data_IF_138031399393
#
_entry.id   IF_138031399393
#
_cell.length_a   1.000
_cell.length_b   1.000
_cell.length_c   1.000
_cell.angle_alpha   90.00
_cell.angle_beta   90.00
_cell.angle_gamma   90.00
#
_symmetry.space_group_name_H-M   'P 1'
#
loop_
_entity.id
_entity.type
_entity.pdbx_description
1 polymer ?
#
# COMPACT_ATOMS: atom_id res chain seq x y z
N UNK A 1 10.46 4.21 20.38
CA UNK A 1 9.30 3.18 21.00
C UNK A 1 8.20 2.79 19.44
N UNK A 2 7.56 1.48 19.64
CA UNK A 2 6.60 0.62 19.06
C UNK A 2 5.09 1.99 19.29
N UNK A 3 4.76 2.00 18.12
CA UNK A 3 3.02 2.74 17.88
C UNK A 3 2.11 1.77 17.84
N UNK A 4 1.53 1.37 19.08
CA UNK A 4 0.20 0.83 18.81
C UNK A 4 -0.74 0.73 17.42
N UNK A 5 -1.10 -0.64 16.80
CA UNK A 5 -1.70 -0.50 15.49
C UNK A 5 -3.01 0.00 15.86
N UNK A 6 -3.88 -0.23 17.09
CA UNK A 6 -5.41 0.49 17.07
C UNK A 6 -5.13 1.82 17.38
N UNK A 7 -4.04 2.68 17.48
CA UNK A 7 -3.54 3.99 17.29
C UNK A 7 -3.16 4.57 16.26
N UNK A 8 -3.07 3.56 14.89
CA UNK A 8 -2.74 4.47 13.83
C UNK A 8 -4.40 4.33 12.60
N UNK A 9 -4.02 5.46 11.87
CA UNK A 9 -4.78 5.76 11.19
C UNK A 9 -5.06 4.74 10.38
N UNK A 10 -6.39 4.73 9.70
CA UNK A 10 -6.83 3.32 8.42
C UNK A 10 -5.93 3.75 7.25
N UNK A 11 -5.44 4.85 7.05
CA UNK A 11 -4.91 5.13 5.77
C UNK A 11 -3.38 4.20 6.07
N UNK A 12 -2.72 4.69 7.55
CA UNK A 12 -1.55 4.01 7.50
C UNK A 12 -1.62 2.58 7.76
N UNK A 13 -2.98 2.02 8.39
CA UNK A 13 -3.40 0.72 8.06
C UNK A 13 -3.03 -0.36 7.02
N UNK A 14 -3.82 0.50 5.81
CA UNK A 14 -3.99 0.19 4.78
C UNK A 14 -2.60 -0.18 4.18
N UNK A 15 -1.82 0.45 4.43
CA UNK A 15 -0.50 0.09 3.61
C UNK A 15 0.48 -1.01 3.75
N UNK A 16 -0.53 -1.88 5.23
CA UNK A 16 0.23 -3.02 6.08
C UNK A 16 -0.59 -4.38 5.64
N UNK A 17 -0.02 -5.50 5.22
CA UNK A 17 -0.78 -6.60 4.60
C UNK A 17 -1.49 -7.40 5.65
N UNK A 18 -1.40 -7.59 6.69
CA UNK A 18 -1.51 -7.58 7.80
C UNK A 18 -3.07 -7.54 8.53
N UNK A 19 -2.80 -5.96 8.20
CA UNK A 19 -3.90 -5.04 9.08
C UNK A 19 -5.13 -5.00 8.17
N UNK A 20 -4.35 -4.57 6.75
CA UNK A 20 -5.46 -4.69 5.85
C UNK A 20 -6.29 -6.26 5.70
N UNK A 21 -6.12 -7.07 5.78
CA UNK A 21 -6.49 -8.71 6.16
C UNK A 21 -7.56 -8.58 6.88
N UNK A 22 -7.24 -8.37 8.27
CA UNK A 22 -8.01 -8.14 9.59
C UNK A 22 -9.27 -7.03 9.39
N UNK A 23 -9.41 -6.12 8.24
CA UNK A 23 -9.98 -4.95 8.36
C UNK A 23 -10.70 -5.80 7.36
N UNK A 24 -10.42 -6.02 6.41
CA UNK A 24 -11.13 -6.96 5.32
C UNK A 24 -12.08 -7.96 5.88
N UNK A 25 -11.60 -8.85 6.41
CA UNK A 25 -12.27 -9.90 7.47
C UNK A 25 -13.35 -9.63 8.28
N UNK A 26 -13.06 -8.25 9.06
CA UNK A 26 -14.05 -7.97 9.77
C UNK A 26 -14.97 -7.00 9.40
N UNK A 27 -14.57 -6.31 8.44
CA UNK A 27 -15.88 -5.97 7.25
C UNK A 27 -16.73 -6.67 6.83
N UNK A 28 -16.55 -7.74 6.59
CA UNK A 28 -17.20 -9.21 5.95
C UNK A 28 -18.03 -9.49 7.23
N UNK A 29 -17.75 -10.09 8.31
CA UNK A 29 -18.39 -10.28 9.34
C UNK A 29 -19.17 -9.19 9.69
N UNK A 30 -19.37 -7.93 9.99
CA UNK A 30 -19.90 -6.75 10.27
C UNK A 30 -20.81 -5.92 9.76
N UNK A 31 -20.05 -5.95 8.56
CA UNK A 31 -21.08 -5.19 7.63
C UNK A 31 -21.42 -5.45 6.11
N UNK A 32 -22.78 -5.42 6.20
CA UNK A 32 -23.60 -5.50 5.31
C UNK A 32 -23.47 -5.04 3.65
N UNK A 33 -22.73 -5.73 2.50
CA UNK A 33 -22.49 -5.19 1.40
C UNK A 33 -20.84 -4.78 1.56
N UNK A 34 -19.97 -5.21 2.67
CA UNK A 34 -18.97 -4.99 2.69
C UNK A 34 -17.92 -4.84 1.12
N UNK A 35 -17.10 -4.01 1.02
CA UNK A 35 -16.01 -4.22 -0.62
C UNK A 35 -15.20 -3.28 0.35
N UNK A 36 -13.91 -3.81 0.44
CA UNK A 36 -12.69 -3.27 1.07
C UNK A 36 -12.00 -2.27 0.00
N UNK A 37 -12.15 -2.81 -1.49
CA UNK A 37 -11.91 -1.93 -2.55
C UNK A 37 -12.35 -0.33 -2.65
N UNK A 38 -14.17 -0.26 -2.12
CA UNK A 38 -14.82 0.79 -2.18
C UNK A 38 -13.94 1.87 -0.60
N UNK A 39 -13.89 1.33 0.09
CA UNK A 39 -13.21 1.31 1.46
C UNK A 39 -12.08 2.29 1.09
N UNK A 40 -11.16 1.40 0.43
CA UNK A 40 -9.76 1.92 0.17
C UNK A 40 -9.66 3.10 -0.83
N UNK A 41 -10.84 3.25 -1.89
CA UNK A 41 -10.58 3.73 -2.59
C UNK A 41 -11.54 5.61 -1.89
N UNK A 42 -12.03 5.41 -0.81
CA UNK A 42 -12.67 6.20 0.24
C UNK A 42 -11.96 7.10 0.69
N UNK A 43 -10.86 6.08 1.57
CA UNK A 43 -9.31 6.30 1.88
C UNK A 43 -8.61 6.89 1.26
N UNK A 44 -8.29 6.59 -0.17
CA UNK A 44 -7.06 7.29 -1.22
C UNK A 44 -7.57 8.40 -2.19
N UNK A 45 -8.57 7.70 -2.42
CA UNK A 45 -8.97 8.61 -3.43
C UNK A 45 -10.13 9.93 -3.14
N UNK A 46 -10.22 11.54 -3.57
CA UNK A 46 -10.83 12.32 -3.10
C UNK A 46 -12.40 12.06 -3.51
N UNK A 47 -12.72 11.06 -4.17
CA UNK A 47 -14.15 10.90 -4.72
C UNK A 47 -14.38 9.11 -4.08
N UNK A 48 -13.81 8.51 -3.22
CA UNK A 48 -14.46 7.13 -3.24
C UNK A 48 -15.72 7.09 -2.76
N UNK A 49 -16.63 6.20 -3.48
CA UNK A 49 -18.17 6.29 -3.10
C UNK A 49 -18.14 4.76 -2.41
N UNK A 50 -18.55 4.78 -1.20
CA UNK A 50 -19.24 3.23 -0.60
C UNK A 50 -20.70 3.90 -0.63
N UNK A 51 -21.08 2.14 -1.40
CA UNK A 51 -22.58 1.78 -1.22
C UNK A 51 -22.83 0.90 0.25
N UNK A 52 -22.04 1.10 1.31
CA UNK A 52 -22.52 0.42 2.62
C UNK A 52 -21.98 1.31 3.24
N UNK A 53 -22.56 1.23 4.51
CA UNK A 53 -22.98 2.09 5.87
C UNK A 53 -21.75 1.50 7.05
N UNK A 54 -21.03 2.39 7.46
CA UNK A 54 -20.06 1.94 8.56
C UNK A 54 -20.64 2.45 9.71
N UNK A 55 -22.02 1.78 9.98
CA UNK A 55 -22.49 2.38 11.61
C UNK A 55 -21.41 2.48 12.82
N UNK A 56 -20.37 1.43 12.76
CA UNK A 56 -19.34 1.32 13.88
C UNK A 56 -18.32 1.27 13.12
N UNK A 57 -17.42 2.11 13.63
CA UNK A 57 -16.01 1.83 12.57
C UNK A 57 -15.51 1.28 13.42
N UNK A 58 -15.05 1.21 14.65
CA UNK A 58 -14.70 0.00 15.73
C UNK A 58 -14.61 -1.25 15.31
N UNK A 59 -15.82 -1.64 14.63
CA UNK A 59 -15.88 -3.30 14.42
C UNK A 59 -14.26 -3.85 13.18
N UNK A 60 -13.61 -2.08 12.68
CA UNK A 60 -12.58 -2.86 11.56
C UNK A 60 -11.79 -2.72 12.31
N UNK A 61 -11.08 -1.94 13.70
CA UNK A 61 -10.20 -2.40 14.64
C UNK A 61 -10.35 -3.84 15.40
N UNK A 62 -11.43 -4.73 15.25
CA UNK A 62 -11.26 -5.75 16.16
C UNK A 62 -9.76 -6.94 15.78
N UNK A 63 -9.50 -7.49 16.51
CA UNK A 63 -8.20 -8.52 16.67
C UNK A 63 -6.81 -7.47 15.98
N UNK A 64 -7.44 -6.40 15.76
CA UNK A 64 -5.56 -5.89 14.91
C UNK A 64 -4.85 -5.46 16.30
N UNK A 65 -4.77 -5.57 17.46
CA UNK A 65 -3.56 -5.51 18.17
C UNK A 65 -2.91 -6.53 18.65
N UNK A 66 -3.04 -7.74 18.00
CA UNK A 66 -2.21 -9.15 17.32
C UNK A 66 -0.84 -8.72 16.68
N UNK A 67 -1.15 -7.80 16.11
CA UNK A 67 -0.14 -7.42 15.27
C UNK A 67 1.17 -6.22 16.08
N UNK A 68 0.61 -5.87 17.45
CA UNK A 68 1.79 -5.25 18.22
C UNK A 68 2.62 -6.62 18.52
N UNK A 69 2.46 -7.58 18.13
CA UNK A 69 3.15 -8.64 18.90
C UNK A 69 4.06 -9.28 17.87
N UNK A 70 3.44 -9.61 16.59
CA UNK A 70 3.91 -10.32 15.67
C UNK A 70 4.57 -9.78 14.61
N UNK A 71 4.29 -8.01 14.57
CA UNK A 71 5.26 -7.20 13.95
C UNK A 71 4.67 -6.00 14.37
N UNK A 72 5.91 -5.63 15.17
CA UNK A 72 5.24 -4.09 15.85
C UNK A 72 5.95 -2.81 14.93
N UNK A 73 5.21 -1.46 15.35
CA UNK A 73 5.07 -0.80 14.27
C UNK A 73 6.13 0.30 14.83
N UNK A 74 7.18 0.45 14.13
CA UNK A 74 8.29 1.02 14.28
C UNK A 74 8.36 2.44 13.96
N UNK A 75 8.49 3.75 14.12
CA UNK A 75 8.71 4.96 13.88
C UNK A 75 10.36 4.93 13.01
N UNK A 76 10.25 5.74 12.41
CA UNK A 76 11.91 5.76 11.16
C UNK A 76 12.78 5.94 12.38
N UNK A 77 13.97 5.31 12.00
CA UNK A 77 15.09 5.14 13.12
C UNK A 77 15.00 4.48 14.33
N UNK A 78 13.65 4.03 14.54
CA UNK A 78 13.59 3.38 15.82
C UNK A 78 14.51 2.61 15.93
N UNK A 79 14.89 2.22 17.39
CA UNK A 79 15.60 0.65 17.36
C UNK A 79 14.91 -0.54 17.04
N UNK A 80 15.11 -1.67 16.12
CA UNK A 80 14.55 -2.73 16.42
C UNK A 80 14.31 -3.17 14.46
N UNK A 81 13.71 -4.45 14.68
CA UNK A 81 13.67 -4.27 12.93
C UNK A 81 12.18 -3.98 12.56
N UNK A 82 12.91 -3.09 11.49
CA UNK A 82 11.93 -2.60 10.45
C UNK A 82 11.57 -3.51 9.16
N UNK A 83 10.72 -3.10 8.06
CA UNK A 83 10.13 -3.95 7.22
C UNK A 83 9.81 -2.79 5.80
N UNK A 84 9.38 -3.93 4.69
CA UNK A 84 9.92 -3.37 3.70
C UNK A 84 8.52 -2.03 3.13
N UNK A 85 7.24 -2.63 3.70
CA UNK A 85 6.44 -1.54 3.74
C UNK A 85 6.08 -0.38 3.87
N UNK A 86 6.92 -0.46 4.90
CA UNK A 86 7.70 1.39 5.62
C UNK A 86 8.33 2.20 4.44
N UNK A 87 9.19 1.71 3.40
CA UNK A 87 9.59 1.72 2.37
C UNK A 87 8.41 2.57 1.70
N UNK A 88 7.04 2.81 2.00
CA UNK A 88 6.08 3.23 0.74
C UNK A 88 5.06 4.24 1.85
N UNK A 89 5.68 4.37 2.97
CA UNK A 89 4.25 4.97 4.12
C UNK A 89 4.60 6.50 3.81
N UNK A 90 5.56 7.07 2.70
CA UNK A 90 5.33 8.76 2.56
C UNK A 90 4.28 9.26 1.74
N UNK A 91 4.17 10.28 1.88
CA UNK A 91 3.80 10.98 0.26
C UNK A 91 5.20 10.82 -1.03
N UNK A 92 4.26 10.30 -1.98
CA UNK A 92 4.77 10.86 -3.03
C UNK A 92 3.50 11.34 -3.70
N UNK A 93 3.32 12.22 -4.43
CA UNK A 93 2.82 13.70 -4.59
C UNK A 93 2.34 12.70 -5.89
N UNK A 94 1.13 12.30 -6.19
CA UNK A 94 0.07 11.44 -7.41
C UNK A 94 0.40 12.36 -8.38
N UNK A 95 0.47 11.58 -9.45
CA UNK A 95 0.54 12.18 -10.85
C UNK A 95 -0.95 12.77 -12.15
N UNK A 96 -1.41 11.02 -11.17
CA UNK A 96 -2.80 11.24 -11.80
C UNK A 96 -3.86 10.50 -10.33
N UNK A 97 -5.25 10.17 -11.31
CA UNK A 97 -5.74 9.79 -9.84
C UNK A 97 -5.62 8.39 -9.50
N UNK A 98 -5.59 7.11 -10.13
CA UNK A 98 -4.81 5.69 -10.12
C UNK A 98 -3.78 5.83 -9.43
N UNK A 99 -2.78 6.89 -9.39
CA UNK A 99 -1.49 6.89 -8.47
C UNK A 99 -1.64 6.69 -6.91
N UNK A 100 -2.93 7.29 -6.45
CA UNK A 100 -3.09 6.80 -4.99
C UNK A 100 -3.48 5.96 -3.99
N UNK A 101 -3.63 4.72 -5.12
CA UNK A 101 -4.28 3.08 -4.58
C UNK A 101 -2.55 2.65 -5.54
N UNK A 102 -1.74 2.69 -5.87
CA UNK A 102 -0.09 2.19 -6.26
C UNK A 102 0.36 2.15 -5.12
N UNK A 103 0.69 3.13 -4.36
CA UNK A 103 1.55 3.00 -3.06
C UNK A 103 1.09 1.99 -2.24
N UNK A 104 -0.05 1.87 -1.41
CA UNK A 104 -0.80 1.22 -0.69
C UNK A 104 -0.79 -0.57 -1.06
N UNK A 105 -1.10 -0.80 -2.57
CA UNK A 105 -1.09 -2.07 -3.03
C UNK A 105 0.16 -2.64 -2.94
N UNK A 106 1.46 -1.78 -3.61
CA UNK A 106 2.76 -2.24 -3.45
C UNK A 106 3.34 -2.50 -2.03
N UNK A 107 3.14 -1.53 -0.99
CA UNK A 107 3.52 -1.80 0.28
C UNK A 107 3.13 -2.99 0.94
N UNK A 108 1.94 -3.12 0.38
CA UNK A 108 1.33 -4.57 0.98
C UNK A 108 2.12 -6.12 0.22
N UNK A 109 2.52 -5.87 -0.66
CA UNK A 109 3.83 -6.93 -1.53
C UNK A 109 4.90 -6.93 -0.67
N UNK A 110 4.94 -5.79 0.20
CA UNK A 110 6.45 -6.06 1.01
C UNK A 110 6.74 -6.01 2.16
N UNK A 111 5.00 -5.97 2.98
CA UNK A 111 4.62 -6.05 4.62
C UNK A 111 5.99 -7.14 5.36
N UNK A 112 6.09 -8.26 5.15
CA UNK A 112 7.01 -9.15 5.65
C UNK A 112 8.48 -9.20 5.03
N UNK A 113 9.18 -8.41 4.27
CA UNK A 113 10.43 -8.04 3.84
C UNK A 113 10.95 -7.28 5.01
N UNK A 114 12.12 -8.33 5.62
CA UNK A 114 13.20 -6.83 6.72
C UNK A 114 13.70 -6.18 6.10
N UNK A 115 14.06 -4.76 6.33
CA UNK A 115 14.56 -3.53 6.17
C UNK A 115 15.97 -4.03 7.03
N UNK A 116 17.13 -3.37 6.25
CA UNK A 116 17.13 -2.86 4.86
C UNK A 116 17.47 -4.45 3.81
N UNK A 117 17.02 -4.45 2.46
CA UNK A 117 16.90 -5.30 1.47
C UNK A 117 18.09 -4.76 0.81
N UNK A 118 18.46 -6.64 0.27
CA UNK A 118 19.97 -5.90 -0.62
C UNK A 118 18.96 -5.39 -1.96
N UNK A 119 19.60 -4.76 -3.24
CA UNK A 119 19.24 -3.64 -3.47
C UNK A 119 18.56 -4.50 -4.53
N UNK A 120 19.45 -5.52 -5.11
CA UNK A 120 19.21 -6.36 -6.30
C UNK A 120 17.66 -7.25 -5.62
N UNK A 121 17.67 -7.08 -4.82
CA UNK A 121 16.52 -8.68 -4.23
C UNK A 121 15.06 -7.62 -4.14
N UNK A 122 15.39 -6.38 -4.17
CA UNK A 122 14.28 -4.90 -3.75
C UNK A 122 13.96 -4.13 -5.28
N UNK A 123 14.55 -3.99 -6.37
CA UNK A 123 14.89 -3.83 -7.27
C UNK A 123 14.47 -5.41 -8.36
N UNK A 124 14.36 -6.72 -8.00
CA UNK A 124 13.91 -7.55 -8.90
C UNK A 124 12.49 -8.11 -8.37
N UNK A 125 12.35 -7.86 -6.63
CA UNK A 125 11.13 -8.40 -6.75
C UNK A 125 10.10 -6.88 -6.75
N UNK A 126 10.24 -5.79 -6.84
CA UNK A 126 9.87 -4.71 -7.10
C UNK A 126 9.08 -4.92 -8.98
N UNK A 127 10.23 -5.47 -9.82
CA UNK A 127 9.63 -5.37 -10.91
C UNK A 127 9.06 -6.16 -11.03
N UNK A 128 9.21 -7.76 -10.98
CA UNK A 128 8.35 -8.73 -10.55
C UNK A 128 6.75 -8.51 -10.21
N UNK A 129 6.56 -7.82 -8.96
CA UNK A 129 5.38 -7.23 -9.00
C UNK A 129 4.72 -6.36 -10.21
N UNK A 130 5.32 -5.02 -10.50
CA UNK A 130 4.65 -4.50 -11.69
C UNK A 130 4.75 -5.27 -12.74
N UNK A 131 5.48 -6.13 -13.22
CA UNK A 131 4.96 -6.99 -14.22
C UNK A 131 4.16 -7.93 -14.51
N UNK A 132 3.24 -8.35 -12.92
CA UNK A 132 1.74 -8.84 -12.76
C UNK A 132 0.80 -7.87 -12.98
N UNK A 133 1.27 -7.20 -13.10
CA UNK A 133 0.04 -5.20 -13.28
C UNK A 133 -0.08 -5.10 -15.15
N UNK A 134 1.40 -5.57 -15.69
CA UNK A 134 1.31 -5.29 -17.06
C UNK A 134 1.94 -3.98 -17.14
N UNK A 135 3.14 -3.82 -16.16
CA UNK A 135 4.15 -2.57 -15.89
C UNK A 135 5.53 -3.66 -16.58
N UNK A 136 6.13 -3.15 -17.53
CA UNK A 136 7.18 -4.02 -17.89
C UNK A 136 8.34 -3.04 -17.81
N UNK A 137 9.59 -3.35 -16.89
CA UNK A 137 10.86 -2.61 -17.24
C UNK A 137 12.05 -2.34 -18.51
N UNK A 138 11.75 -1.35 -19.11
CA UNK A 138 12.55 -1.07 -20.14
C UNK A 138 13.37 -0.18 -20.25
N UNK A 139 14.71 -0.50 -21.02
CA UNK A 139 15.81 0.84 -20.61
C UNK A 139 15.96 1.65 -19.36
N UNK A 140 15.53 0.75 -17.97
CA UNK A 140 16.12 0.94 -16.71
C UNK A 140 14.81 1.71 -16.44
N UNK A 141 13.38 1.86 -17.26
CA UNK A 141 12.35 2.64 -16.71
C UNK A 141 11.22 2.21 -16.57
N UNK A 142 10.22 2.00 -16.09
CA UNK A 142 9.07 1.03 -16.25
C UNK A 142 8.33 1.77 -17.09
N UNK A 143 7.28 1.33 -18.02
CA UNK A 143 6.73 1.88 -19.28
C UNK A 143 4.99 0.14 -18.78
N UNK A 144 4.11 1.18 -18.83
CA UNK A 144 2.65 0.30 -18.80
C UNK A 144 2.62 -0.33 -20.25
N UNK A 145 2.55 -1.68 -20.02
CA UNK A 145 2.11 -2.11 -21.45
C UNK A 145 0.64 -2.92 -21.59
N UNK A 146 0.03 -2.97 -20.42
CA UNK A 146 -1.70 -3.48 -19.99
C UNK A 146 -1.86 -2.79 -18.70
N UNK A 147 -2.98 -1.53 -19.72
CA UNK A 147 -3.81 -1.04 -18.96
C UNK A 147 -5.13 -1.84 -18.52
N UNK A 148 -5.73 -2.73 -18.69
CA UNK A 148 -6.66 -3.66 -18.76
C UNK A 148 -6.54 -4.14 -17.22
N UNK A 149 -5.16 -5.05 -17.23
CA UNK A 149 -4.32 -5.70 -16.04
C UNK A 149 -4.84 -4.66 -14.76
N UNK A 150 -5.07 -2.89 -14.90
CA UNK A 150 -4.71 -2.76 -13.71
C UNK A 150 -6.54 -1.67 -13.24
N UNK A 151 -7.28 -2.25 -14.22
CA UNK A 151 -8.65 -1.52 -14.17
C UNK A 151 -9.17 -2.24 -13.10
N UNK A 152 -8.97 -3.38 -12.47
CA UNK A 152 -9.89 -3.79 -11.14
C UNK A 152 -8.71 -3.59 -9.77
N UNK A 153 -8.04 -3.11 -10.10
CA UNK A 153 -7.29 -2.13 -8.98
C UNK A 153 -7.32 -0.97 -8.49
N UNK A 154 -7.10 -0.20 -9.84
CA UNK A 154 -6.60 1.24 -9.94
C UNK A 154 -7.89 2.02 -11.00
N UNK A 155 -8.59 1.25 -11.86
CA UNK A 155 -9.90 1.90 -11.68
C UNK A 155 -10.61 2.54 -10.78
N UNK A 156 -10.84 3.84 -10.05
CA UNK A 156 -11.83 4.16 -9.95
C UNK A 156 -12.84 4.19 -9.76
N UNK A 157 -13.15 3.61 -11.27
CA UNK A 157 -14.87 3.64 -11.46
C UNK A 157 -15.50 5.56 -11.83
N UNK A 158 -16.70 5.23 -12.66
CA UNK A 158 -17.23 6.51 -13.55
C UNK A 158 -16.61 7.57 -13.94
N UNK A 159 -16.23 7.61 -15.59
CA UNK A 159 -15.60 8.65 -16.04
C UNK A 159 -14.30 8.75 -15.99
N UNK A 160 -12.96 7.72 -15.49
CA UNK A 160 -12.39 8.38 -15.00
C UNK A 160 -11.20 7.78 -15.57
N UNK A 161 -10.51 8.14 -16.82
CA UNK A 161 -10.04 7.67 -17.70
C UNK A 161 -8.12 7.98 -17.35
N UNK A 162 -8.07 8.19 -16.09
CA UNK A 162 -6.62 8.13 -15.76
C UNK A 162 -5.85 7.29 -14.90
N UNK A 163 -5.79 6.23 -15.05
CA UNK A 163 -4.95 4.94 -14.49
C UNK A 163 -3.69 5.25 -14.18
N UNK A 164 -2.87 4.55 -13.90
CA UNK A 164 -1.33 4.83 -13.29
C UNK A 164 -0.74 5.36 -14.22
N UNK A 165 0.37 6.52 -13.82
CA UNK A 165 1.22 6.94 -14.53
C UNK A 165 2.76 6.68 -14.32
N UNK A 166 3.40 6.91 -15.44
CA UNK A 166 4.85 5.79 -15.53
C UNK A 166 5.75 6.76 -14.75
N UNK A 167 5.57 8.01 -15.52
CA UNK A 167 6.19 9.26 -14.44
C UNK A 167 6.14 8.82 -12.78
N UNK A 168 4.93 8.60 -12.79
CA UNK A 168 4.65 8.38 -11.07
C UNK A 168 5.05 7.17 -10.48
N UNK A 169 5.24 5.80 -11.39
CA UNK A 169 5.72 4.47 -10.78
C UNK A 169 7.38 4.81 -10.91
N UNK A 170 8.14 5.63 -11.52
CA UNK A 170 9.22 6.00 -11.92
C UNK A 170 9.93 6.47 -10.73
N UNK A 171 9.06 7.80 -10.28
CA UNK A 171 9.12 8.80 -9.02
C UNK A 171 9.11 7.62 -7.67
N UNK A 172 8.14 6.87 -7.59
CA UNK A 172 7.68 5.38 -6.41
C UNK A 172 9.22 4.80 -6.66
N UNK A 173 9.53 4.69 -7.80
CA UNK A 173 10.72 3.44 -7.47
C UNK A 173 11.88 4.24 -7.34
N UNK A 174 12.55 5.13 -7.54
CA UNK A 174 13.25 6.13 -7.27
C UNK A 174 13.67 6.64 -5.64
N UNK A 175 12.41 6.66 -5.17
CA UNK A 175 11.82 7.27 -3.55
C UNK A 175 12.41 6.14 -2.82
N UNK A 176 11.81 4.73 -3.36
CA UNK A 176 11.52 3.52 -2.20
C UNK A 176 13.48 2.99 -2.37
N UNK A 177 14.06 3.60 -3.25
CA UNK A 177 15.88 2.45 -3.37
C UNK A 177 16.43 3.43 -2.63
N UNK A 178 16.17 5.03 -2.26
CA UNK A 178 16.99 6.02 -1.67
C UNK A 178 16.28 5.61 -0.01
N UNK A 179 14.90 5.35 0.36
CA UNK A 179 14.81 5.45 1.64
C UNK A 179 15.73 3.55 2.05
N UNK A 180 15.29 2.27 1.42
CA UNK A 180 15.66 1.27 1.36
C UNK A 180 18.02 2.12 1.97
N UNK A 181 18.39 2.64 1.24
CA UNK A 181 19.59 3.08 2.12
C UNK A 181 19.51 3.61 2.90
N UNK A 182 18.55 4.61 3.46
CA UNK A 182 18.73 5.18 5.16
C UNK A 182 18.46 4.10 5.80
N UNK A 183 17.82 2.87 5.75
CA UNK A 183 17.89 1.65 6.30
C UNK A 183 18.94 1.28 6.79
N UNK A 184 20.48 0.99 5.51
CA UNK A 184 21.12 0.47 6.04
C UNK A 184 22.04 1.25 6.78
N UNK A 185 21.99 2.45 7.04
CA UNK A 185 23.18 3.10 8.12
C UNK A 185 22.90 3.26 9.52
N UNK A 186 22.31 2.11 10.23
CA UNK A 186 21.37 1.82 11.74
C UNK A 186 21.38 0.09 11.31
#
# INVERSE_FOLDING_TARGET
MSIPYEYLDLKILFYHKGAYDRIDLNGRRYIKGWNIHQLERRIFCYNGIMEFDIKNERVLYKDIEELNVIQPFLKFNEKGQHYGYELFLSNVSPVSRGDDLFMPFMARKFTYDRLPMKRERLINKYTKICEKIGIKREKGKFVIKDYELQKDYFDSGYNMHNGLSEAYINKVFEVILKRNNKYKRY
#
